data_IF_763437052880
#
_entry.id   IF_763437052880
#
_cell.length_a   1.000
_cell.length_b   1.000
_cell.length_c   1.000
_cell.angle_alpha   90.00
_cell.angle_beta   90.00
_cell.angle_gamma   90.00
#
_symmetry.space_group_name_H-M   'P 1'
#
loop_
_entity.id
_entity.type
_entity.pdbx_description
1 polymer ?
#
# COMPACT_ATOMS: atom_id res chain seq x y z
N UNK A 1 12.64 -6.48 8.22
CA UNK A 1 12.30 -4.61 8.15
C UNK A 1 11.00 -4.21 9.16
N UNK A 2 11.69 -3.45 9.23
CA UNK A 2 10.96 -2.18 10.45
C UNK A 2 9.77 -1.81 10.30
N UNK A 3 9.04 -1.20 10.77
CA UNK A 3 7.74 0.14 10.65
C UNK A 3 7.92 0.45 9.59
N UNK A 4 9.08 1.78 9.89
CA UNK A 4 9.31 2.74 9.48
C UNK A 4 9.99 2.70 8.03
N UNK A 5 10.74 1.46 8.02
CA UNK A 5 10.81 1.28 6.08
C UNK A 5 9.75 0.49 5.37
N UNK A 6 8.74 0.08 6.27
CA UNK A 6 7.60 -0.59 5.07
C UNK A 6 7.10 0.95 5.29
N UNK A 7 6.80 1.74 5.88
CA UNK A 7 6.08 2.84 5.69
C UNK A 7 6.46 3.80 4.67
N UNK A 8 7.50 4.44 4.49
CA UNK A 8 8.74 4.83 4.00
C UNK A 8 8.83 4.23 2.63
N UNK A 9 8.75 3.11 1.90
CA UNK A 9 8.59 2.10 0.66
C UNK A 9 6.51 2.39 0.24
N UNK A 10 5.92 1.89 1.37
CA UNK A 10 4.58 2.19 0.77
C UNK A 10 4.56 3.48 0.43
N UNK A 11 4.51 4.36 1.40
CA UNK A 11 4.20 5.79 0.46
C UNK A 11 5.10 6.13 -0.95
N UNK A 12 5.88 5.76 -1.07
CA UNK A 12 7.09 5.77 -1.83
C UNK A 12 6.31 4.95 -3.38
N UNK A 13 5.63 3.60 -3.18
CA UNK A 13 5.38 2.84 -4.14
C UNK A 13 3.81 3.85 -4.72
N UNK A 14 3.18 4.37 -3.35
CA UNK A 14 1.73 5.45 -3.55
C UNK A 14 1.69 6.49 -4.41
N UNK A 15 3.24 6.92 -4.15
CA UNK A 15 3.59 8.63 -4.77
C UNK A 15 3.96 8.26 -5.90
N UNK A 16 4.58 7.14 -6.36
CA UNK A 16 4.89 6.88 -7.95
C UNK A 16 3.93 5.87 -8.93
N UNK A 17 2.51 5.71 -8.21
CA UNK A 17 1.36 5.21 -8.72
C UNK A 17 0.77 6.21 -8.65
N UNK A 18 0.33 7.41 -7.93
CA UNK A 18 -0.47 8.29 -7.94
C UNK A 18 -0.31 9.35 -8.49
N UNK A 19 -1.68 10.31 -9.09
CA UNK A 19 -1.93 11.09 -10.27
C UNK A 19 -1.15 12.73 -9.37
N UNK A 20 0.14 12.88 -9.23
CA UNK A 20 0.38 14.13 -8.60
C UNK A 20 1.38 14.14 -7.79
N UNK A 21 2.38 15.46 -8.02
CA UNK A 21 3.31 15.14 -6.70
C UNK A 21 3.11 15.79 -5.38
N UNK A 22 2.35 14.75 -4.55
CA UNK A 22 2.12 15.22 -3.40
C UNK A 22 3.41 14.56 -2.57
N UNK A 23 4.24 15.90 -2.03
CA UNK A 23 5.49 15.77 -1.05
C UNK A 23 5.05 15.25 0.10
N UNK A 24 3.87 15.17 -0.01
CA UNK A 24 3.58 14.57 1.92
C UNK A 24 2.33 13.79 1.69
N UNK A 25 2.35 12.56 1.69
CA UNK A 25 1.28 11.72 1.93
C UNK A 25 0.61 11.66 3.45
N UNK A 26 -0.74 12.12 4.00
CA UNK A 26 -1.18 11.39 4.94
C UNK A 26 -1.34 10.53 4.97
N UNK A 27 -1.23 9.72 6.47
CA UNK A 27 -2.01 8.56 6.48
C UNK A 27 -3.46 8.64 6.75
N UNK A 28 -4.11 9.67 6.47
CA UNK A 28 -5.41 9.37 6.93
C UNK A 28 -6.18 9.80 5.30
N UNK A 29 -5.14 9.83 4.07
CA UNK A 29 -6.02 10.39 2.85
C UNK A 29 -6.17 8.93 2.73
N UNK A 30 -7.25 8.86 1.49
CA UNK A 30 -7.95 7.93 1.28
C UNK A 30 -7.60 7.50 -0.17
N UNK A 31 -6.77 6.31 -0.48
CA UNK A 31 -6.21 5.90 -1.58
C UNK A 31 -7.15 5.87 -2.98
N UNK A 32 -8.63 5.87 -2.88
CA UNK A 32 -9.83 5.52 -3.95
C UNK A 32 -9.93 7.18 -4.07
N UNK A 33 -10.01 8.02 -3.31
CA UNK A 33 -10.56 9.02 -3.44
C UNK A 33 -9.73 10.45 -3.09
N UNK A 34 -8.78 10.81 -2.95
CA UNK A 34 -7.55 11.61 -2.25
C UNK A 34 -6.39 11.06 -3.03
N UNK A 35 -5.78 10.03 -3.59
CA UNK A 35 -4.97 9.35 -4.74
C UNK A 35 -4.99 9.01 -5.56
N UNK A 36 -6.43 9.09 -5.58
CA UNK A 36 -7.28 8.64 -7.41
C UNK A 36 -7.08 7.40 -7.75
N UNK A 37 -6.78 6.44 -7.13
CA UNK A 37 -6.82 4.88 -7.21
C UNK A 37 -8.02 4.40 -7.63
N UNK A 38 -8.42 4.48 -8.89
CA UNK A 38 -9.73 3.31 -8.97
C UNK A 38 -9.32 1.69 -9.07
N UNK A 39 -10.04 0.99 -9.89
CA UNK A 39 -9.92 -0.67 -9.02
C UNK A 39 -8.92 -1.15 -9.72
N UNK A 40 -8.47 -0.84 -10.91
CA UNK A 40 -7.22 -1.08 -11.60
C UNK A 40 -5.96 -0.96 -11.51
N UNK A 41 -6.07 0.56 -10.87
CA UNK A 41 -4.80 0.97 -9.82
C UNK A 41 -4.50 0.31 -8.67
N UNK A 42 -5.73 -0.26 -7.88
CA UNK A 42 -5.78 -0.94 -6.64
C UNK A 42 -5.14 -2.23 -6.86
N UNK A 43 -6.05 -3.22 -8.03
CA UNK A 43 -4.57 -4.43 -8.44
C UNK A 43 -3.33 -4.06 -8.60
N UNK A 44 -3.22 -2.90 -9.44
CA UNK A 44 -1.89 -2.59 -9.71
C UNK A 44 -1.06 -2.52 -8.43
N UNK A 45 -1.09 -1.99 -7.58
CA UNK A 45 -0.83 -1.79 -6.08
C UNK A 45 -0.64 -2.78 -5.79
N UNK A 46 -1.77 -3.60 -5.51
CA UNK A 46 -1.27 -5.28 -4.42
C UNK A 46 -0.51 -5.69 -5.05
N UNK A 47 -0.34 -6.14 -6.64
CA UNK A 47 0.80 -6.51 -7.00
C UNK A 47 2.17 -5.94 -6.94
N UNK A 48 2.39 -4.86 -6.99
CA UNK A 48 3.98 -3.84 -7.03
C UNK A 48 3.69 -4.36 -5.34
N UNK A 49 3.17 -4.37 -4.58
CA UNK A 49 3.72 -4.35 -3.23
C UNK A 49 3.97 -6.06 -3.29
N UNK A 50 3.20 -6.86 -3.51
CA UNK A 50 3.58 -8.33 -3.13
C UNK A 50 5.27 -8.63 -3.65
N UNK A 51 5.33 -8.03 -5.20
CA UNK A 51 6.34 -7.87 -5.67
C UNK A 51 7.86 -7.29 -4.56
N UNK A 52 7.48 -5.92 -4.45
CA UNK A 52 8.41 -5.30 -3.77
C UNK A 52 8.80 -5.67 -1.96
N UNK A 53 7.62 -6.43 -1.54
CA UNK A 53 7.97 -7.06 -0.29
C UNK A 53 8.17 -8.74 -0.21
N UNK A 54 7.91 -9.36 -0.93
CA UNK A 54 8.43 -10.73 -1.59
C UNK A 54 6.91 -10.91 -0.89
N UNK A 55 5.67 -11.10 -0.60
CA UNK A 55 4.93 -11.54 0.17
C UNK A 55 3.83 -12.41 -0.63
N UNK A 56 2.93 -13.15 -0.30
CA UNK A 56 2.26 -13.59 -0.94
C UNK A 56 0.87 -13.00 -1.46
N UNK A 57 0.60 -13.77 -2.79
CA UNK A 57 -0.97 -13.30 -3.23
C UNK A 57 -1.25 -12.44 -2.26
N UNK A 58 -2.07 -11.32 -2.20
CA UNK A 58 -3.28 -10.68 -1.66
C UNK A 58 -4.49 -11.09 -2.21
N UNK A 59 -5.98 -11.44 -1.87
CA UNK A 59 -6.93 -11.53 -2.06
C UNK A 59 -7.37 -10.25 -2.60
N UNK A 60 -7.80 -10.01 -4.03
CA UNK A 60 -8.50 -8.36 -4.29
C UNK A 60 -9.36 -8.04 -3.33
N UNK A 61 -10.41 -8.67 -2.68
CA UNK A 61 -11.13 -8.26 -1.80
C UNK A 61 -10.58 -8.04 -0.86
N UNK A 62 -9.47 -8.33 -0.50
CA UNK A 62 -8.52 -7.41 0.90
C UNK A 62 -8.29 -6.38 0.49
N UNK A 63 -7.37 -6.26 -0.64
CA UNK A 63 -6.72 -5.02 -1.29
C UNK A 63 -7.41 -3.94 -2.16
N UNK A 64 -8.76 -4.26 -1.85
CA UNK A 64 -10.24 -3.58 -2.51
C UNK A 64 -10.47 -2.91 -1.11
N UNK A 65 -10.73 -3.69 0.34
CA UNK A 65 -11.19 -3.34 1.72
C UNK A 65 -10.55 -2.29 2.28
N UNK A 66 -9.29 -2.15 2.19
CA UNK A 66 -7.88 -1.09 2.79
C UNK A 66 -8.48 0.62 1.90
N UNK A 67 -8.84 1.41 2.78
CA UNK A 67 -9.51 2.33 2.74
C UNK A 67 -8.38 3.75 2.53
N UNK A 68 -7.38 3.17 3.36
CA UNK A 68 -6.80 4.60 3.82
C UNK A 68 -5.24 4.26 3.80
N UNK A 69 -4.02 5.16 3.41
CA UNK A 69 -2.67 5.22 3.55
C UNK A 69 -2.06 4.12 4.96
N UNK A 70 -2.85 4.28 6.03
CA UNK A 70 -2.56 4.08 7.28
C UNK A 70 -2.96 2.63 7.18
N UNK A 71 -4.02 2.55 7.13
CA UNK A 71 -4.41 0.55 6.77
C UNK A 71 -3.80 -0.10 6.26
N UNK A 72 -3.20 0.39 5.02
CA UNK A 72 -2.42 -0.08 3.77
C UNK A 72 -1.06 -0.82 4.55
N UNK A 73 -0.18 0.71 4.93
CA UNK A 73 0.84 0.42 5.88
C UNK A 73 0.86 -0.54 6.68
N UNK A 74 0.06 -0.53 7.50
CA UNK A 74 -0.35 -1.71 9.17
C UNK A 74 -0.78 -3.46 7.97
N UNK A 75 -1.57 -3.43 7.23
CA UNK A 75 -1.54 -4.46 6.44
C UNK A 75 -0.15 -5.10 5.91
N UNK A 76 0.83 -4.45 5.17
CA UNK A 76 2.08 -4.91 5.15
C UNK A 76 2.57 -5.17 6.40
N UNK A 77 2.46 -4.10 7.57
CA UNK A 77 3.42 -4.16 8.40
C UNK A 77 3.00 -6.05 8.87
N UNK A 78 1.75 -6.20 8.86
CA UNK A 78 1.38 -7.26 9.38
C UNK A 78 1.95 -8.48 8.87
N UNK A 79 1.92 -8.36 7.69
CA UNK A 79 2.05 -9.14 6.37
C UNK A 79 3.86 -9.90 6.12
N UNK A 80 4.40 -8.46 6.52
CA UNK A 80 5.69 -8.71 6.39
C UNK A 80 6.10 -9.40 7.68
N UNK A 81 5.53 -9.13 8.77
CA UNK A 81 5.81 -10.32 10.25
C UNK A 81 5.45 -11.56 10.31
N UNK A 82 4.50 -11.42 9.55
CA UNK A 82 3.94 -12.76 9.52
C UNK A 82 4.86 -14.12 8.54
N UNK A 83 5.07 -13.01 7.57
CA UNK A 83 5.85 -14.33 6.82
C UNK A 83 7.31 -14.51 6.89
N UNK A 84 7.91 -13.72 8.06
CA UNK A 84 8.88 -14.50 8.84
C UNK A 84 8.79 -15.44 9.85
N UNK A 85 8.14 -15.98 10.52
CA UNK A 85 7.34 -17.23 11.11
C UNK A 85 7.97 -18.41 10.33
#
# INVERSE_FOLDING_TARGET
>A
MNNEAVRETVHGILRHMSYGDAEELSDEARIATDLGFDSLRLLELAIVIEERFELAAVDVDEALNVSTVRELVDLVTERVRGTAA
#
